data_IF_080234179964
#
_entry.id   IF_080234179964
#
_cell.length_a   1.000
_cell.length_b   1.000
_cell.length_c   1.000
_cell.angle_alpha   90.00
_cell.angle_beta   90.00
_cell.angle_gamma   90.00
#
_symmetry.space_group_name_H-M   'P 1'
#
loop_
_entity.id
_entity.type
_entity.pdbx_description
1 polymer ?
#
# COMPACT_ATOMS: atom_id res chain seq x y z
N UNK A 1 -38.05 22.19 33.02
CA UNK A 1 -39.32 21.21 33.28
C UNK A 1 -38.88 20.57 33.73
N UNK A 2 -39.13 20.51 35.23
CA UNK A 2 -39.08 19.46 36.58
C UNK A 2 -40.03 18.47 36.73
N UNK A 3 -40.60 17.62 37.12
CA UNK A 3 -40.98 16.64 37.75
C UNK A 3 -40.03 15.74 38.54
N UNK A 4 -40.15 15.98 39.81
CA UNK A 4 -39.70 15.13 40.72
C UNK A 4 -40.75 14.33 41.69
N UNK A 5 -40.45 13.32 41.47
CA UNK A 5 -42.11 12.53 43.17
C UNK A 5 -41.01 11.92 43.91
N UNK A 6 -41.23 11.99 45.00
CA UNK A 6 -40.95 11.34 45.88
C UNK A 6 -41.72 10.16 46.23
N UNK A 7 -41.21 9.17 47.01
CA UNK A 7 -41.09 7.77 47.21
C UNK A 7 -40.58 7.07 47.53
N UNK A 8 -40.15 7.41 48.99
CA UNK A 8 -38.86 6.34 50.42
C UNK A 8 -39.66 4.97 49.71
N UNK A 9 -38.97 3.84 49.96
CA UNK A 9 -38.68 3.03 50.94
C UNK A 9 -37.09 2.60 50.35
N UNK A 10 -36.34 2.34 51.43
CA UNK A 10 -35.33 1.85 51.71
C UNK A 10 -34.86 0.11 51.38
N UNK A 11 -34.63 0.10 50.15
CA UNK A 11 -33.86 -1.29 49.76
C UNK A 11 -32.57 -1.96 50.19
N UNK A 12 -31.85 -2.58 51.20
CA UNK A 12 -31.27 -2.65 51.88
C UNK A 12 -30.10 -3.46 50.89
N UNK A 13 -28.41 -2.91 50.88
CA UNK A 13 -27.53 -3.59 50.20
C UNK A 13 -27.98 -4.82 50.78
N UNK A 14 -27.95 -5.65 49.73
CA UNK A 14 -28.06 -6.98 49.71
C UNK A 14 -26.23 -6.68 48.57
N UNK A 15 -25.66 -6.86 49.31
CA UNK A 15 -24.03 -6.94 48.29
C UNK A 15 -23.97 -8.26 47.75
N UNK A 16 -24.50 -8.31 46.49
CA UNK A 16 -23.95 -9.72 45.54
C UNK A 16 -22.88 -9.90 45.70
N UNK A 17 -22.58 -11.41 46.79
CA UNK A 17 -21.41 -11.65 46.25
C UNK A 17 -21.02 -12.00 45.60
N UNK A 18 -20.00 -11.42 44.40
CA UNK A 18 -19.60 -11.72 42.99
C UNK A 18 -18.44 -13.24 43.85
N UNK A 19 -18.85 -14.49 43.57
CA UNK A 19 -17.93 -15.34 43.72
C UNK A 19 -16.77 -15.26 42.81
N UNK A 20 -16.02 -14.60 43.21
CA UNK A 20 -14.31 -14.65 42.05
C UNK A 20 -13.89 -16.43 42.35
N UNK A 21 -14.04 -17.26 41.00
CA UNK A 21 -13.28 -18.33 40.60
C UNK A 21 -11.93 -17.95 40.78
N UNK A 22 -11.05 -18.05 42.31
CA UNK A 22 -9.96 -18.19 42.32
C UNK A 22 -9.46 -19.35 42.91
N UNK A 23 -7.85 -20.21 42.68
CA UNK A 23 -7.58 -20.97 43.25
C UNK A 23 -6.97 -20.53 44.99
N UNK A 24 -7.86 -20.75 46.49
CA UNK A 24 -7.19 -20.12 47.65
C UNK A 24 -5.93 -20.86 48.38
N UNK A 25 -4.72 -20.81 48.02
CA UNK A 25 -3.58 -20.93 48.73
C UNK A 25 -3.71 -21.05 50.00
N UNK A 26 -3.92 -22.05 50.76
CA UNK A 26 -3.53 -21.55 52.54
C UNK A 26 -1.91 -22.05 52.65
N UNK A 27 -1.26 -21.08 53.29
CA UNK A 27 0.03 -21.22 53.78
C UNK A 27 0.31 -21.02 55.16
N UNK A 28 0.48 -22.50 56.42
CA UNK A 28 0.53 -22.19 57.51
C UNK A 28 2.31 -21.88 57.67
N UNK A 29 1.93 -20.87 58.86
CA UNK A 29 2.97 -20.04 59.05
C UNK A 29 3.75 -20.90 60.33
N UNK A 30 5.52 -20.37 60.48
CA UNK A 30 5.79 -21.17 61.48
C UNK A 30 5.32 -20.70 63.05
N UNK A 31 4.48 -19.65 63.36
CA UNK A 31 3.77 -19.70 64.35
C UNK A 31 2.33 -20.16 64.38
N UNK A 32 1.64 -21.23 63.26
CA UNK A 32 0.79 -21.96 63.50
C UNK A 32 -0.55 -21.45 62.96
N UNK A 33 -0.39 -20.15 62.57
CA UNK A 33 -1.22 -19.15 61.61
C UNK A 33 -0.94 -19.64 60.28
N UNK A 34 -2.43 -19.75 59.86
CA UNK A 34 -2.59 -19.59 58.13
C UNK A 34 -2.93 -18.38 57.69
N UNK A 35 -2.00 -17.95 56.37
CA UNK A 35 -1.90 -17.19 55.83
C UNK A 35 -2.49 -17.38 54.23
N UNK A 36 -4.01 -16.73 53.65
CA UNK A 36 -4.65 -17.19 52.55
C UNK A 36 -4.50 -16.35 51.30
N UNK A 37 -4.04 -16.49 50.60
CA UNK A 37 -3.75 -16.26 49.30
C UNK A 37 -4.92 -16.48 48.24
N UNK A 38 -5.37 -15.74 47.38
CA UNK A 38 -6.84 -15.90 46.39
C UNK A 38 -5.72 -15.93 44.84
N UNK A 39 -4.94 -16.70 44.30
CA UNK A 39 -4.47 -16.34 42.95
C UNK A 39 -5.43 -16.11 42.27
N UNK A 40 -5.57 -14.87 41.72
CA UNK A 40 -6.44 -14.55 40.56
C UNK A 40 -5.81 -15.69 39.33
N UNK A 41 -7.13 -16.29 38.72
CA UNK A 41 -6.26 -16.88 37.38
C UNK A 41 -5.76 -15.77 36.61
N UNK A 42 -5.28 -16.16 35.70
CA UNK A 42 -4.59 -15.01 34.45
C UNK A 42 -5.79 -15.30 33.78
N UNK A 43 -6.80 -14.17 33.10
CA UNK A 43 -7.39 -14.30 32.30
C UNK A 43 -7.15 -14.64 31.06
N UNK A 44 -7.37 -15.03 30.53
CA UNK A 44 -6.46 -15.54 29.17
C UNK A 44 -7.08 -14.77 28.14
N UNK A 45 -6.02 -14.14 27.40
CA UNK A 45 -6.53 -13.02 26.42
C UNK A 45 -7.16 -13.30 25.24
N UNK A 46 -8.49 -12.74 25.07
CA UNK A 46 -9.20 -12.56 23.77
C UNK A 46 -8.65 -13.45 22.73
N UNK A 47 -9.12 -14.23 22.39
CA UNK A 47 -9.08 -15.13 20.72
C UNK A 47 -9.00 -13.68 19.98
N UNK A 48 -7.88 -13.83 19.09
CA UNK A 48 -7.55 -12.66 18.32
C UNK A 48 -9.16 -13.09 17.02
N UNK A 49 -9.67 -11.78 16.26
CA UNK A 49 -10.30 -11.87 15.67
C UNK A 49 -9.58 -11.87 14.20
N UNK A 50 -9.48 -12.97 13.15
CA UNK A 50 -8.20 -13.02 12.06
C UNK A 50 -9.17 -12.35 10.77
N UNK A 51 -10.50 -12.10 11.13
CA UNK A 51 -11.13 -11.88 9.78
C UNK A 51 -11.15 -10.10 10.51
N UNK A 52 -11.27 -9.28 11.08
CA UNK A 52 -10.98 -8.15 11.52
C UNK A 52 -9.90 -7.39 11.06
N UNK A 53 -8.44 -8.43 11.34
CA UNK A 53 -7.34 -8.14 10.92
C UNK A 53 -6.68 -7.98 9.24
N UNK A 54 -7.72 -9.47 8.74
CA UNK A 54 -7.42 -9.34 7.49
C UNK A 54 -7.79 -7.81 6.85
N UNK A 55 -9.08 -7.78 7.35
CA UNK A 55 -10.20 -6.53 6.37
C UNK A 55 -9.16 -5.21 6.98
N UNK A 56 -8.91 -4.91 8.00
CA UNK A 56 -7.73 -3.94 8.69
C UNK A 56 -6.57 -4.43 7.28
N UNK A 57 -5.54 -4.97 7.39
CA UNK A 57 -4.77 -5.08 6.00
C UNK A 57 -4.52 -4.67 4.66
N UNK A 58 -5.87 -5.01 4.83
CA UNK A 58 -6.52 -5.13 3.01
C UNK A 58 -6.73 -3.08 3.07
N UNK A 59 -7.36 -2.69 3.80
CA UNK A 59 -8.13 -0.87 3.77
C UNK A 59 -6.31 -0.84 3.55
N UNK A 60 -5.00 -0.89 5.10
CA UNK A 60 -4.29 -0.35 5.09
C UNK A 60 -3.60 -0.28 3.44
N UNK A 61 -3.36 -1.65 3.08
CA UNK A 61 -2.63 -1.79 1.48
C UNK A 61 -3.93 -1.14 0.68
N UNK A 62 -4.78 -1.25 0.72
CA UNK A 62 -5.65 -0.44 -0.59
C UNK A 62 -5.51 1.01 -0.52
N UNK A 63 -5.29 1.94 0.30
CA UNK A 63 -5.28 3.25 0.77
C UNK A 63 -3.60 3.59 0.34
N UNK A 64 -2.96 2.71 0.41
CA UNK A 64 -1.24 3.14 0.43
C UNK A 64 -1.29 2.65 -1.24
N UNK A 65 -1.79 2.04 -1.85
CA UNK A 65 -1.69 1.36 -3.16
C UNK A 65 -2.24 3.33 -3.95
N UNK A 66 -3.92 3.13 -3.47
CA UNK A 66 -4.57 4.55 -4.09
C UNK A 66 -3.37 5.86 -3.68
N UNK A 67 -2.49 6.17 -3.05
CA UNK A 67 -1.90 6.96 -2.97
C UNK A 67 -0.48 6.69 -3.70
N UNK A 68 0.16 5.47 -3.98
CA UNK A 68 1.27 5.51 -4.72
C UNK A 68 0.18 5.85 -6.36
N UNK A 69 -0.64 5.32 -6.83
CA UNK A 69 -1.68 6.03 -7.29
C UNK A 69 -1.86 7.34 -8.27
N UNK A 70 -1.78 8.07 -7.11
CA UNK A 70 -2.96 9.46 -7.10
C UNK A 70 -0.75 10.38 -7.05
N UNK A 71 0.08 9.81 -6.38
CA UNK A 71 1.39 10.52 -6.98
C UNK A 71 1.84 10.12 -8.57
N UNK A 72 1.12 9.40 -9.01
CA UNK A 72 1.99 9.46 -10.37
C UNK A 72 0.71 9.93 -11.19
N UNK A 73 -0.03 10.53 -10.72
CA UNK A 73 -1.05 11.60 -11.42
C UNK A 73 -0.64 13.15 -10.82
N UNK A 74 -0.02 13.19 -9.69
CA UNK A 74 0.57 14.41 -8.82
C UNK A 74 1.86 14.61 -8.42
N UNK A 75 2.40 14.39 -9.27
CA UNK A 75 3.79 13.85 -8.27
C UNK A 75 4.30 15.33 -7.25
N UNK A 76 4.64 14.77 -5.92
CA UNK A 76 4.64 15.32 -5.15
C UNK A 76 6.28 14.58 -4.28
N UNK A 77 7.53 15.44 -4.49
CA UNK A 77 8.89 14.84 -3.76
C UNK A 77 8.75 14.47 -2.59
N UNK A 78 8.35 15.16 -1.63
CA UNK A 78 7.97 14.73 0.24
C UNK A 78 7.25 13.80 0.15
N UNK A 79 5.94 14.10 -0.28
CA UNK A 79 5.04 12.57 -0.12
C UNK A 79 6.16 10.92 -0.79
N UNK A 80 6.04 11.30 -2.05
CA UNK A 80 6.65 10.13 -2.67
C UNK A 80 7.57 9.76 -2.20
N UNK A 81 8.69 10.51 -1.19
CA UNK A 81 9.66 9.72 -0.33
C UNK A 81 9.50 9.18 0.50
N UNK A 82 8.07 9.85 0.93
CA UNK A 82 7.60 9.18 2.46
C UNK A 82 6.78 7.77 2.02
N UNK A 83 5.63 7.75 0.79
CA UNK A 83 5.32 6.76 0.23
C UNK A 83 6.42 5.92 0.14
N UNK A 84 7.08 5.64 -0.36
CA UNK A 84 8.63 4.93 -0.95
C UNK A 84 9.00 4.01 0.38
N UNK A 85 9.52 4.94 1.20
CA UNK A 85 9.42 4.27 2.55
C UNK A 85 8.69 3.12 2.74
N UNK A 86 7.12 3.94 3.33
CA UNK A 86 6.46 2.38 3.68
C UNK A 86 6.21 1.10 2.53
N UNK A 87 6.44 1.90 1.30
CA UNK A 87 6.76 0.43 0.30
C UNK A 87 7.51 -0.25 0.37
N UNK A 88 8.51 0.16 0.42
CA UNK A 88 10.07 -0.75 0.70
C UNK A 88 10.01 -1.68 2.11
N UNK A 89 9.33 -1.18 3.58
CA UNK A 89 9.07 -2.06 4.32
C UNK A 89 8.03 -2.61 4.21
N UNK A 90 7.01 -2.25 3.25
CA UNK A 90 6.00 -3.76 2.89
C UNK A 90 6.83 -4.72 2.05
N UNK A 91 7.62 -4.25 1.30
CA UNK A 91 8.64 -5.28 0.84
C UNK A 91 9.01 -6.18 1.34
N UNK A 92 9.96 -5.36 2.46
CA UNK A 92 10.94 -6.56 3.31
C UNK A 92 9.72 -7.24 4.41
N UNK A 93 8.82 -6.78 4.52
CA UNK A 93 7.91 -7.58 5.52
C UNK A 93 7.89 -8.60 4.65
N UNK A 94 7.14 -8.49 3.46
CA UNK A 94 6.63 -9.88 2.29
C UNK A 94 7.85 -11.09 2.35
N UNK A 95 8.98 -9.71 1.33
CA UNK A 95 10.03 -10.57 0.83
C UNK A 95 11.38 -10.14 1.12
N UNK A 96 12.35 -10.60 2.06
CA UNK A 96 13.55 -10.33 2.41
C UNK A 96 14.31 -9.60 1.26
N UNK A 97 14.49 -11.00 -0.05
CA UNK A 97 15.40 -10.83 -1.18
C UNK A 97 14.51 -9.87 -2.09
N UNK A 98 13.41 -9.03 -1.95
CA UNK A 98 12.49 -7.78 -2.73
C UNK A 98 13.85 -7.23 -3.57
N UNK A 99 13.88 -7.74 -5.14
CA UNK A 99 14.98 -6.40 -5.90
C UNK A 99 14.28 -5.09 -5.78
N UNK A 100 12.64 -4.58 -5.29
CA UNK A 100 11.77 -3.51 -5.63
C UNK A 100 12.41 -3.11 -4.33
N UNK A 101 12.49 -3.58 -2.89
CA UNK A 101 12.88 -3.17 -1.91
C UNK A 101 14.05 -2.08 -2.15
N UNK A 102 15.24 -3.49 -2.66
CA UNK A 102 16.73 -2.87 -2.96
C UNK A 102 16.66 -1.27 -3.88
N UNK A 103 16.04 -1.40 -4.65
CA UNK A 103 15.81 -0.15 -6.07
C UNK A 103 15.01 1.14 -5.29
N UNK A 104 14.32 1.29 -4.33
CA UNK A 104 13.49 2.13 -3.52
C UNK A 104 14.76 2.50 -2.68
N UNK A 105 15.44 2.07 -1.71
CA UNK A 105 16.79 1.70 -0.99
C UNK A 105 17.99 2.59 -1.94
N UNK A 106 17.72 2.71 -3.37
CA UNK A 106 19.18 3.19 -4.30
C UNK A 106 18.53 4.34 -4.54
N UNK A 107 17.19 4.37 -4.73
CA UNK A 107 16.25 6.10 -5.18
C UNK A 107 16.46 6.61 -3.60
N UNK A 108 16.64 6.19 -2.66
CA UNK A 108 16.79 7.06 -1.71
C UNK A 108 17.81 7.29 -1.07
N UNK A 109 18.56 6.59 -1.12
CA UNK A 109 20.19 6.83 -1.16
C UNK A 109 20.65 8.19 -2.02
N UNK A 110 19.82 8.17 -3.32
CA UNK A 110 20.02 8.97 -4.33
C UNK A 110 20.08 10.41 -3.39
N UNK A 111 18.68 10.46 -3.38
CA UNK A 111 17.96 11.46 -2.89
C UNK A 111 18.00 12.26 -1.58
N UNK A 112 18.64 11.65 -0.78
CA UNK A 112 19.27 11.94 0.52
C UNK A 112 20.87 12.21 0.66
N UNK A 113 21.16 11.68 -0.10
CA UNK A 113 22.82 11.10 0.40
C UNK A 113 23.52 11.64 -0.59
N UNK A 114 23.70 11.40 -2.08
CA UNK A 114 24.51 11.13 -3.17
C UNK A 114 24.14 12.31 -4.15
N UNK A 115 23.00 12.84 -4.06
CA UNK A 115 22.67 14.05 -5.13
C UNK A 115 22.76 15.53 -4.49
N UNK A 116 22.92 16.12 -5.59
CA UNK A 116 22.44 17.98 -5.00
C UNK A 116 21.19 17.70 -4.80
N UNK A 117 20.66 18.72 -4.16
CA UNK A 117 19.27 19.06 -3.96
C UNK A 117 18.69 19.18 -5.35
N UNK A 118 19.24 19.22 -5.74
CA UNK A 118 18.77 20.21 -7.52
C UNK A 118 18.77 18.38 -8.44
N UNK A 119 20.16 18.11 -8.92
CA UNK A 119 19.97 16.67 -8.99
C UNK A 119 18.74 15.52 -8.47
N UNK A 120 19.18 15.78 -7.49
CA UNK A 120 17.54 15.13 -6.59
C UNK A 120 15.88 14.98 -6.98
N UNK A 121 16.06 16.50 -7.17
CA UNK A 121 14.65 17.25 -7.79
C UNK A 121 14.25 16.61 -9.25
N UNK A 122 15.64 16.73 -9.92
CA UNK A 122 15.32 16.22 -10.96
C UNK A 122 14.80 15.05 -11.55
N UNK A 123 16.11 14.05 -10.76
CA UNK A 123 15.47 12.95 -10.46
C UNK A 123 14.45 12.22 -10.30
N UNK A 124 13.84 12.92 -9.23
CA UNK A 124 12.47 12.39 -8.78
C UNK A 124 11.52 12.59 -9.77
N UNK A 125 11.21 13.97 -10.29
CA UNK A 125 10.43 13.95 -10.85
C UNK A 125 10.56 13.68 -12.74
N UNK A 126 12.24 13.37 -13.10
CA UNK A 126 11.94 12.62 -14.21
C UNK A 126 11.20 11.45 -13.98
N UNK A 127 10.77 10.51 -13.09
CA UNK A 127 10.11 9.48 -13.02
C UNK A 127 8.64 9.94 -13.68
N UNK A 128 8.27 10.53 -13.85
CA UNK A 128 7.11 11.09 -13.85
C UNK A 128 6.85 11.79 -15.67
N UNK A 129 5.35 12.10 -16.69
CA UNK A 129 5.95 13.26 -17.81
C UNK A 129 4.56 13.45 -17.52
N UNK A 130 4.82 14.85 -18.24
CA UNK A 130 3.50 15.71 -18.40
C UNK A 130 2.61 15.29 -19.92
N UNK A 131 2.17 14.53 -20.21
CA UNK A 131 1.51 14.08 -21.17
C UNK A 131 0.91 15.42 -21.80
N UNK A 132 0.15 16.02 -21.28
CA UNK A 132 -1.55 17.25 -21.60
C UNK A 132 -1.06 18.26 -21.20
N UNK A 133 -0.33 18.64 -20.48
CA UNK A 133 0.42 20.07 -19.66
C UNK A 133 -0.52 20.48 -18.74
N UNK A 134 -1.60 19.47 -17.96
CA UNK A 134 -2.76 19.86 -16.94
C UNK A 134 -2.06 19.05 -15.52
N UNK A 135 -2.38 20.01 -14.75
CA UNK A 135 -1.65 19.88 -13.56
C UNK A 135 -1.95 18.22 -12.81
N UNK A 136 -2.54 17.58 -13.02
CA UNK A 136 -3.28 15.76 -12.98
C UNK A 136 -2.87 14.86 -14.35
N UNK A 137 -2.14 15.05 -15.24
CA UNK A 137 -1.99 14.11 -16.30
C UNK A 137 -0.63 13.88 -16.85
N UNK A 138 0.02 13.98 -15.32
CA UNK A 138 0.89 12.77 -15.52
C UNK A 138 0.99 11.07 -15.20
N UNK A 139 1.79 10.75 -15.69
CA UNK A 139 2.06 9.20 -16.16
C UNK A 139 3.53 8.90 -15.62
N UNK A 140 3.75 7.78 -15.36
CA UNK A 140 4.95 7.15 -15.53
C UNK A 140 5.79 7.54 -16.55
N UNK A 141 7.26 7.68 -16.44
CA UNK A 141 8.21 8.08 -17.54
C UNK A 141 8.11 6.75 -18.48
N UNK A 142 8.10 5.30 -17.32
CA UNK A 142 8.32 3.99 -18.04
C UNK A 142 7.24 3.72 -19.22
N UNK A 143 5.67 3.90 -18.52
CA UNK A 143 4.75 3.63 -18.88
C UNK A 143 4.43 4.95 -20.63
N UNK A 144 4.99 6.00 -20.45
CA UNK A 144 5.64 6.84 -21.93
C UNK A 144 6.12 6.11 -22.73
N UNK A 145 7.22 5.65 -22.34
CA UNK A 145 8.31 4.23 -22.58
C UNK A 145 7.65 3.59 -23.41
N UNK A 146 6.75 2.49 -23.02
CA UNK A 146 6.13 1.62 -23.54
C UNK A 146 4.86 2.17 -24.88
N UNK A 147 4.55 3.69 -24.80
CA UNK A 147 3.75 3.99 -25.56
C UNK A 147 4.81 4.31 -26.84
N UNK A 148 5.84 4.97 -26.90
CA UNK A 148 6.59 5.40 -27.93
C UNK A 148 7.00 4.36 -28.29
N UNK A 149 8.05 2.86 -28.01
CA UNK A 149 8.04 1.69 -28.39
C UNK A 149 7.11 1.37 -28.70
N UNK A 150 5.79 1.17 -28.50
CA UNK A 150 4.75 0.72 -29.47
C UNK A 150 4.48 1.40 -30.64
N UNK A 151 4.27 2.80 -30.65
CA UNK A 151 4.61 3.17 -32.03
C UNK A 151 5.57 3.57 -32.79
N UNK A 152 6.71 3.15 -32.37
CA UNK A 152 7.85 2.72 -33.14
C UNK A 152 7.66 1.31 -34.11
N UNK A 153 7.47 0.39 -32.97
CA UNK A 153 6.86 -1.19 -33.35
C UNK A 153 6.01 -0.80 -34.40
N UNK A 154 4.59 -0.45 -34.83
CA UNK A 154 4.15 0.05 -35.62
C UNK A 154 4.20 0.83 -36.81
N UNK A 155 5.21 1.87 -36.86
CA UNK A 155 5.95 1.72 -37.94
C UNK A 155 6.67 1.36 -38.95
N UNK A 156 7.92 0.52 -37.92
CA UNK A 156 8.58 -0.56 -38.35
C UNK A 156 7.71 -1.32 -39.34
N UNK A 157 6.80 -1.85 -38.36
CA UNK A 157 6.13 -2.98 -39.29
C UNK A 157 5.65 -2.52 -40.65
N UNK A 158 5.22 -1.38 -41.08
CA UNK A 158 4.92 -0.78 -41.84
C UNK A 158 5.92 -0.63 -43.55
N UNK A 159 7.46 -0.70 -42.72
CA UNK A 159 8.12 -0.45 -43.52
C UNK A 159 8.79 -1.99 -44.34
N UNK A 160 8.18 -2.85 -44.42
CA UNK A 160 8.44 -4.03 -45.17
C UNK A 160 9.56 -4.55 -45.51
N UNK A 161 10.29 -4.57 -46.79
CA UNK A 161 11.50 -4.83 -46.72
C UNK A 161 12.94 -3.74 -46.85
N UNK A 162 12.07 -2.76 -46.77
CA UNK A 162 13.27 -1.40 -46.14
C UNK A 162 13.63 -1.29 -44.93
N UNK A 163 14.05 -1.92 -44.22
CA UNK A 163 14.58 -1.81 -43.14
C UNK A 163 16.16 -1.91 -42.79
N UNK A 164 16.39 -0.94 -43.61
CA UNK A 164 17.81 -0.50 -43.56
C UNK A 164 18.43 0.12 -42.18
N UNK A 165 18.99 0.18 -41.62
CA UNK A 165 19.48 0.65 -40.05
C UNK A 165 19.18 2.78 -40.27
N UNK A 166 19.75 3.16 -41.55
CA UNK A 166 19.78 4.41 -42.34
C UNK A 166 18.24 4.58 -42.11
N UNK A 167 17.37 3.81 -42.81
CA UNK A 167 15.55 4.26 -42.61
C UNK A 167 14.82 4.24 -41.64
N UNK A 168 15.68 3.30 -40.99
CA UNK A 168 15.10 2.95 -39.32
C UNK A 168 15.23 4.14 -38.75
N UNK A 169 16.39 4.85 -38.48
CA UNK A 169 16.82 6.09 -37.51
C UNK A 169 15.87 6.78 -37.66
N UNK A 170 16.14 7.42 -39.38
CA UNK A 170 15.19 8.86 -40.09
C UNK A 170 13.69 8.28 -40.14
N UNK A 171 13.21 7.57 -39.91
CA UNK A 171 11.87 7.10 -39.44
C UNK A 171 11.25 7.52 -38.55
N UNK A 172 12.11 6.92 -37.05
CA UNK A 172 12.07 6.82 -35.91
C UNK A 172 12.22 8.18 -35.20
N UNK A 173 12.91 8.82 -36.26
CA UNK A 173 13.61 10.63 -35.67
C UNK A 173 11.93 11.44 -35.74
N UNK A 174 11.33 10.56 -37.12
CA UNK A 174 9.93 11.37 -37.66
C UNK A 174 8.85 11.03 -37.15
N UNK A 175 8.96 9.98 -36.74
CA UNK A 175 7.55 9.63 -35.72
C UNK A 175 6.65 10.90 -34.92
N UNK A 176 7.31 11.89 -34.60
CA UNK A 176 6.25 13.21 -33.95
C UNK A 176 5.80 13.95 -35.05
N UNK A 177 6.54 14.01 -36.10
CA UNK A 177 5.76 15.20 -36.97
C UNK A 177 5.60 14.10 -37.85
N UNK A 178 4.84 13.00 -37.65
CA UNK A 178 3.96 12.18 -38.87
C UNK A 178 2.68 12.18 -37.90
N UNK A 179 2.65 12.03 -36.76
CA UNK A 179 1.59 11.83 -35.57
C UNK A 179 1.33 12.88 -35.32
N UNK A 180 1.46 14.06 -35.86
CA UNK A 180 0.86 15.52 -35.87
C UNK A 180 0.64 16.13 -37.08
N UNK A 181 1.22 15.30 -38.04
CA UNK A 181 0.78 15.94 -39.59
C UNK A 181 -0.70 15.13 -39.49
N UNK A 182 -0.81 13.68 -39.17
CA UNK A 182 -1.89 13.01 -38.89
C UNK A 182 -2.79 13.12 -38.10
N UNK A 183 -2.89 13.61 -36.89
CA UNK A 183 -3.71 14.57 -36.21
C UNK A 183 -4.58 15.91 -36.58
N UNK A 184 -3.82 16.42 -37.26
CA UNK A 184 -4.56 17.78 -38.28
C UNK A 184 -4.83 17.88 -39.05
N UNK A 185 -4.48 16.31 -40.24
CA UNK A 185 -4.98 15.91 -41.47
C UNK A 185 -6.61 15.38 -40.48
N UNK A 186 -6.41 14.50 -39.69
CA UNK A 186 -7.56 14.02 -39.09
C UNK A 186 -9.05 15.31 -38.91
N UNK A 187 -8.00 16.19 -38.10
CA UNK A 187 -8.95 17.66 -37.52
C UNK A 187 -9.59 18.36 -38.40
N UNK A 188 -8.94 18.37 -39.77
CA UNK A 188 -8.78 19.10 -41.09
C UNK A 188 -9.97 18.59 -41.85
N UNK A 189 -10.33 16.94 -42.46
CA UNK A 189 -10.77 16.70 -43.08
C UNK A 189 -12.05 15.93 -41.96
N UNK A 190 -12.93 16.27 -41.00
CA UNK A 190 -13.46 16.01 -40.19
C UNK A 190 -13.89 14.17 -40.16
N UNK A 191 -12.76 13.87 -40.05
CA UNK A 191 -12.40 11.85 -40.48
C UNK A 191 -12.87 11.57 -38.91
N UNK A 192 -14.46 11.27 -38.77
CA UNK A 192 -14.96 10.52 -37.58
C UNK A 192 -14.24 9.31 -37.16
N UNK A 193 -12.62 9.87 -36.22
CA UNK A 193 -11.82 8.91 -35.31
C UNK A 193 -13.04 8.39 -34.71
N UNK A 194 -13.24 7.07 -34.77
CA UNK A 194 -14.53 6.20 -33.90
C UNK A 194 -13.27 5.72 -32.93
N UNK A 195 -13.37 6.42 -32.09
CA UNK A 195 -12.47 5.68 -30.70
C UNK A 195 -13.05 4.78 -30.53
N UNK A 196 -13.01 3.41 -30.50
CA UNK A 196 -12.74 2.57 -29.75
C UNK A 196 -12.43 2.97 -28.69
N UNK A 197 -13.46 3.30 -27.49
CA UNK A 197 -13.59 3.70 -26.29
C UNK A 197 -13.78 1.54 -25.94
N UNK A 198 -12.56 1.15 -25.40
CA UNK A 198 -12.86 0.28 -24.36
C UNK A 198 -13.95 0.86 -23.79
N UNK A 199 -15.17 0.41 -23.89
CA UNK A 199 -16.24 0.79 -23.00
C UNK A 199 -15.69 -0.30 -21.35
N UNK A 200 -15.54 1.05 -20.73
CA UNK A 200 -14.68 0.00 -19.50
C UNK A 200 -16.15 -0.63 -19.25
N UNK A 201 -16.71 -1.72 -18.75
CA UNK A 201 -17.01 -2.48 -18.35
C UNK A 201 -17.35 -2.27 -16.88
N UNK A 202 -19.14 -1.70 -16.74
CA UNK A 202 -19.34 -0.99 -15.68
C UNK A 202 -19.28 -2.01 -14.06
N UNK A 203 -18.26 -1.87 -13.47
CA UNK A 203 -17.84 -2.46 -12.39
C UNK A 203 -19.03 -2.41 -11.22
N UNK A 204 -19.45 -1.33 -11.48
CA UNK A 204 -21.21 -1.19 -10.76
C UNK A 204 -21.90 -2.45 -10.00
N UNK A 205 -22.12 -3.17 -10.72
CA UNK A 205 -22.65 -4.66 -9.97
C UNK A 205 -21.59 -5.26 -9.26
N UNK A 206 -20.44 -5.78 -10.18
CA UNK A 206 -19.06 -6.09 -8.85
C UNK A 206 -18.93 -5.05 -7.67
N UNK A 207 -19.02 -3.81 -7.63
CA UNK A 207 -19.18 -3.52 -6.64
C UNK A 207 -20.45 -3.45 -5.39
N UNK A 208 -21.60 -3.74 -6.07
CA UNK A 208 -22.66 -4.34 -5.21
C UNK A 208 -22.70 -5.39 -4.33
N UNK A 209 -22.22 -6.10 -5.16
CA UNK A 209 -21.97 -7.67 -4.42
C UNK A 209 -20.89 -7.28 -3.41
N UNK A 210 -19.45 -7.31 -4.01
CA UNK A 210 -19.22 -7.03 -3.15
C UNK A 210 -19.31 -6.34 -1.57
N UNK A 211 -20.11 -5.03 -1.70
CA UNK A 211 -21.00 -4.62 -0.83
C UNK A 211 -21.94 -5.30 0.16
N UNK A 212 -22.64 -5.89 -0.61
CA UNK A 212 -23.72 -6.92 0.01
C UNK A 212 -22.80 -7.54 0.90
N UNK A 213 -21.95 -8.51 0.25
CA UNK A 213 -20.60 -9.60 1.26
C UNK A 213 -20.26 -8.96 2.46
N UNK A 214 -20.13 -7.65 2.39
CA UNK A 214 -19.28 -6.57 3.38
C UNK A 214 -20.07 -6.62 4.50
N UNK A 215 -21.35 -6.32 3.89
CA UNK A 215 -22.51 -6.27 4.69
C UNK A 215 -22.88 -7.72 5.72
N UNK A 216 -22.59 -8.70 5.41
CA UNK A 216 -22.85 -9.83 6.04
C UNK A 216 -22.01 -10.21 6.75
N UNK A 217 -20.23 -9.92 6.18
CA UNK A 217 -19.35 -10.29 7.03
C UNK A 217 -18.65 -9.83 7.90
N UNK A 218 -19.19 -7.92 8.22
CA UNK A 218 -19.19 -7.36 8.86
C UNK A 218 -17.81 -7.50 9.67
N UNK A 219 -16.34 -7.11 8.27
CA UNK A 219 -15.56 -7.35 8.84
C UNK A 219 -14.38 -6.79 9.55
N UNK A 220 -15.44 -5.62 9.70
CA UNK A 220 -14.79 -4.32 10.80
C UNK A 220 -15.74 -4.45 12.05
N UNK A 221 -16.71 -5.40 12.79
CA UNK A 221 -16.72 -5.30 14.15
C UNK A 221 -15.96 -6.55 14.67
N UNK A 222 -15.49 -6.32 16.01
CA UNK A 222 -14.78 -7.17 16.76
C UNK A 222 -15.85 -8.26 16.90
N UNK A 223 -15.42 -9.95 16.55
CA UNK A 223 -15.82 -10.95 17.09
C UNK A 223 -15.07 -11.91 17.30
N UNK A 224 -14.56 -12.31 18.40
CA UNK A 224 -13.48 -13.35 19.01
C UNK A 224 -13.51 -14.65 18.69
N UNK A 225 -12.28 -15.08 17.85
CA UNK A 225 -12.21 -16.13 17.09
C UNK A 225 -12.58 -16.30 15.91
N UNK A 226 -13.04 -15.69 14.73
CA UNK A 226 -13.41 -15.51 13.85
C UNK A 226 -11.67 -15.50 12.91
N UNK A 227 -12.18 -16.85 12.17
CA UNK A 227 -10.91 -16.84 11.30
C UNK A 227 -11.31 -17.32 9.21
N UNK A 228 -10.14 -17.03 8.68
CA UNK A 228 -10.64 -17.47 7.26
C UNK A 228 -10.17 -18.85 7.28
N UNK A 229 -10.78 -20.19 6.81
CA UNK A 229 -10.03 -21.38 6.32
C UNK A 229 -8.74 -20.91 5.73
N UNK A 230 -9.02 -20.63 4.70
CA UNK A 230 -7.35 -20.20 3.86
C UNK A 230 -6.44 -19.65 3.78
N UNK A 231 -6.78 -18.58 5.34
CA UNK A 231 -5.34 -17.73 5.86
C UNK A 231 -5.42 -18.11 7.35
N UNK A 232 -5.31 -19.01 8.00
CA UNK A 232 -5.06 -19.17 9.32
C UNK A 232 -3.94 -18.28 10.40
N UNK A 233 -3.46 -17.99 9.43
CA UNK A 233 -1.64 -17.02 9.92
C UNK A 233 -1.66 -15.23 9.70
N UNK A 234 -2.52 -14.94 9.06
CA UNK A 234 -3.00 -13.68 9.20
C UNK A 234 -2.82 -12.76 10.48
N UNK A 235 -1.70 -11.90 10.51
CA UNK A 235 -1.45 -10.94 11.58
C UNK A 235 -2.09 -9.61 11.13
N UNK A 236 -2.69 -9.17 12.23
CA UNK A 236 -3.04 -7.74 12.38
C UNK A 236 -2.24 -6.65 11.25
N UNK A 237 -0.94 -6.15 11.71
CA UNK A 237 0.05 -5.28 11.08
C UNK A 237 1.28 -5.96 10.37
N UNK A 238 1.45 -5.72 9.21
CA UNK A 238 2.43 -6.44 8.28
C UNK A 238 3.99 -5.11 8.92
N UNK A 239 4.13 -4.80 9.64
CA UNK A 239 5.21 -4.30 10.29
C UNK A 239 5.56 -5.72 11.57
N UNK A 240 5.08 -6.13 12.11
CA UNK A 240 5.22 -7.16 13.10
C UNK A 240 5.83 -8.46 12.31
N UNK A 241 5.40 -8.27 11.36
CA UNK A 241 6.18 -9.22 10.79
C UNK A 241 7.53 -9.06 10.21
N UNK A 242 8.04 -7.51 10.22
CA UNK A 242 9.26 -7.63 9.94
C UNK A 242 10.45 -7.64 10.99
N UNK A 243 11.46 -8.27 10.58
CA UNK A 243 12.45 -7.90 11.81
C UNK A 243 13.52 -7.29 11.98
N UNK A 244 13.16 -5.56 12.74
CA UNK A 244 13.90 -4.60 12.77
C UNK A 244 15.98 -4.58 12.88
N UNK A 245 16.08 -5.55 13.29
CA UNK A 245 17.13 -6.04 13.35
C UNK A 245 18.13 -6.18 12.58
N UNK A 246 17.14 -6.81 11.78
CA UNK A 246 17.75 -7.90 10.33
C UNK A 246 17.74 -6.35 8.92
N UNK A 247 16.41 -5.97 9.25
CA UNK A 247 16.65 -4.53 8.51
C UNK A 247 17.27 -3.46 8.48
N UNK A 248 17.97 -3.12 9.84
CA UNK A 248 18.85 -2.74 9.82
C UNK A 248 20.65 -2.93 9.77
N UNK A 249 20.41 -4.05 9.41
CA UNK A 249 21.68 -4.84 8.63
C UNK A 249 21.64 -5.03 7.38
N UNK A 250 20.60 -5.06 6.87
CA UNK A 250 20.24 -4.68 5.47
C UNK A 250 20.65 -3.65 4.96
N UNK A 251 20.35 -2.89 5.74
CA UNK A 251 20.27 -1.19 5.56
C UNK A 251 21.95 -1.07 5.27
N UNK A 252 22.65 -1.68 6.62
CA UNK A 252 24.35 -0.77 6.37
C UNK A 252 24.89 -1.95 5.33
N UNK A 253 24.31 -2.94 5.29
CA UNK A 253 25.26 -4.17 4.14
C UNK A 253 24.79 -3.67 2.81
N UNK A 254 24.16 -2.56 2.05
CA UNK A 254 23.64 -1.87 0.86
C UNK A 254 24.39 -0.73 0.83
N UNK A 255 24.63 -0.01 1.89
CA UNK A 255 25.30 1.34 2.28
C UNK A 255 26.48 1.26 1.63
N UNK A 256 27.69 0.04 2.02
CA UNK A 256 28.72 -0.37 1.73
C UNK A 256 28.84 -0.32 0.14
N UNK A 257 27.89 -1.31 -0.76
CA UNK A 257 27.77 -1.69 -1.68
C UNK A 257 27.61 -0.02 -2.79
N UNK A 258 26.20 0.88 -2.07
CA UNK A 258 25.98 2.13 -2.74
C UNK A 258 27.22 2.77 -3.25
N UNK A 259 28.50 2.84 -2.14
CA UNK A 259 29.45 3.68 -1.88
C UNK A 259 30.31 3.16 -2.99
N UNK A 260 30.81 1.59 -2.87
CA UNK A 260 31.24 1.09 -3.93
C UNK A 260 31.36 1.37 -5.36
N UNK A 261 29.80 1.51 -6.06
CA UNK A 261 29.04 1.81 -6.97
C UNK A 261 29.45 3.08 -7.54
N UNK A 262 29.41 3.94 -7.10
CA UNK A 262 29.55 5.19 -7.21
C UNK A 262 30.80 5.48 -7.14
N UNK A 263 32.14 4.80 -7.45
CA UNK A 263 33.15 4.87 -7.43
C UNK A 263 33.65 5.91 -6.30
N UNK A 264 33.20 6.30 -4.86
CA UNK A 264 33.95 6.49 -3.93
C UNK A 264 35.20 5.68 -3.00
#
# INVERSE_FOLDING_TARGET
MVWCNEGDTCRSNSEEEVHEDGEVLRLKLANGNFKSFVIKKKKTPPKEDKVQSYGHLVLELGVHFKALLSLCKTPDRERGLRLLKVTMLHFKANNWMSKYAYEIMRLLVHQYCILSEQEASEEFYALFVNTKGKTDSHIPCDLQMEYIVKCVKKHLKHMFSNKTDDFISKRTSAISAISDISEQFDRVSHVVIRSKRHSDLSSIHDELDMISDLRQLRPFETDPGRQHDTFPGISRKMENQLDMNLFRNWILQQKIKFATELGK
#
